data_IF_718414646248
#
_entry.id   IF_718414646248
#
_cell.length_a   1.000
_cell.length_b   1.000
_cell.length_c   1.000
_cell.angle_alpha   90.00
_cell.angle_beta   90.00
_cell.angle_gamma   90.00
#
_symmetry.space_group_name_H-M   'P 1'
#
loop_
_entity.id
_entity.type
_entity.pdbx_description
1 polymer ?
#
# COMPACT_ATOMS: atom_id res chain seq x y z
N UNK A 1 -17.60 -14.08 -10.71
CA UNK A 1 -16.61 -14.22 -11.80
C UNK A 1 -15.40 -14.66 -11.33
N UNK A 2 -15.15 -15.91 -11.14
CA UNK A 2 -13.33 -16.17 -10.62
C UNK A 2 -12.83 -16.23 -12.31
N UNK A 3 -11.54 -15.69 -12.50
CA UNK A 3 -10.97 -15.92 -13.38
C UNK A 3 -9.49 -16.79 -12.99
N UNK A 4 -9.02 -18.33 -13.57
CA UNK A 4 -7.99 -18.35 -13.31
C UNK A 4 -6.85 -18.45 -14.51
N UNK A 5 -5.68 -18.04 -14.76
CA UNK A 5 -4.56 -18.02 -15.40
C UNK A 5 -3.66 -18.87 -15.18
N UNK A 6 -3.53 -19.48 -16.03
CA UNK A 6 -1.92 -20.20 -15.80
C UNK A 6 -1.11 -19.97 -17.63
N UNK A 7 0.26 -19.97 -17.10
CA UNK A 7 0.93 -19.86 -18.14
C UNK A 7 1.34 -21.94 -18.28
N UNK A 8 1.27 -22.35 -19.58
CA UNK A 8 2.17 -23.09 -19.44
C UNK A 8 2.30 -23.35 -21.44
N UNK A 9 4.05 -23.79 -21.69
CA UNK A 9 3.75 -23.85 -23.10
C UNK A 9 3.27 -25.64 -23.55
N UNK A 10 2.83 -24.86 -25.02
CA UNK A 10 2.01 -26.07 -25.75
C UNK A 10 3.01 -27.24 -25.87
N UNK A 11 2.23 -27.99 -25.09
CA UNK A 11 2.47 -29.65 -25.48
C UNK A 11 2.63 -29.71 -26.38
N UNK A 12 3.23 -30.33 -27.75
CA UNK A 12 3.35 -31.03 -28.96
C UNK A 12 3.29 -32.81 -28.29
N UNK A 13 2.06 -33.55 -28.28
CA UNK A 13 2.21 -34.98 -28.54
C UNK A 13 2.44 -35.61 -29.82
N UNK A 14 3.24 -36.29 -30.08
CA UNK A 14 3.89 -36.99 -31.40
C UNK A 14 3.00 -38.07 -32.25
N UNK A 15 3.75 -38.11 -33.39
CA UNK A 15 3.75 -39.46 -34.05
C UNK A 15 3.77 -38.80 -35.50
N UNK A 16 5.01 -39.45 -36.24
CA UNK A 16 5.40 -39.02 -37.56
C UNK A 16 4.51 -39.43 -39.00
N UNK A 17 4.27 -38.56 -40.14
CA UNK A 17 4.94 -38.96 -41.39
C UNK A 17 5.38 -37.70 -42.09
N UNK A 18 6.58 -38.10 -42.92
CA UNK A 18 7.28 -36.81 -44.31
C UNK A 18 5.49 -36.49 -45.38
N UNK A 19 6.13 -35.49 -45.56
CA UNK A 19 6.59 -34.94 -46.85
C UNK A 19 6.65 -33.72 -47.18
N UNK A 20 7.56 -32.64 -47.51
CA UNK A 20 8.00 -31.84 -48.17
C UNK A 20 6.87 -30.78 -48.65
N UNK A 21 7.21 -29.13 -48.52
CA UNK A 21 7.45 -28.38 -49.15
C UNK A 21 6.19 -27.43 -49.68
N UNK A 22 6.69 -26.28 -48.62
CA UNK A 22 7.00 -25.05 -49.47
C UNK A 22 6.56 -23.91 -48.23
N UNK A 23 7.41 -22.83 -47.73
CA UNK A 23 7.63 -21.86 -47.58
C UNK A 23 6.43 -20.93 -47.15
N UNK A 24 6.51 -20.14 -46.15
CA UNK A 24 6.43 -18.65 -45.86
C UNK A 24 7.37 -18.22 -44.93
N UNK A 25 8.45 -17.82 -44.91
CA UNK A 25 9.63 -17.19 -44.38
C UNK A 25 8.98 -15.79 -43.81
N UNK A 26 8.65 -14.57 -42.91
CA UNK A 26 8.23 -13.80 -41.97
C UNK A 26 8.89 -13.48 -41.07
N UNK A 27 10.44 -13.00 -40.92
CA UNK A 27 11.16 -11.50 -40.85
C UNK A 27 10.57 -10.29 -40.37
N UNK A 28 12.10 -10.18 -39.20
CA UNK A 28 11.92 -9.14 -38.88
C UNK A 28 11.49 -7.71 -39.46
N UNK A 29 10.59 -7.21 -39.35
CA UNK A 29 10.42 -5.58 -39.23
C UNK A 29 9.39 -5.10 -38.53
N UNK A 30 9.35 -3.73 -37.92
CA UNK A 30 8.59 -2.88 -37.20
C UNK A 30 7.26 -2.79 -37.15
N UNK A 31 6.09 -3.08 -36.40
CA UNK A 31 4.48 -2.84 -36.89
C UNK A 31 4.27 -1.24 -37.79
N UNK A 32 4.10 -1.32 -39.14
CA UNK A 32 3.83 -0.35 -39.78
C UNK A 32 2.36 -0.45 -39.89
N UNK A 33 1.36 0.22 -39.62
CA UNK A 33 -0.19 0.16 -39.42
C UNK A 33 -0.28 0.29 -41.49
N UNK A 34 -1.12 -0.94 -42.03
CA UNK A 34 -1.76 -0.83 -42.88
C UNK A 34 -3.09 -1.03 -42.93
N UNK A 35 -4.19 0.05 -42.74
CA UNK A 35 -5.46 -0.18 -42.57
C UNK A 35 -5.91 -0.56 -44.39
N UNK A 36 -6.46 -1.66 -44.00
CA UNK A 36 -7.67 -1.99 -44.97
C UNK A 36 -8.80 -2.57 -44.62
N UNK A 37 -9.97 -2.32 -45.11
CA UNK A 37 -11.35 -2.20 -44.56
C UNK A 37 -12.04 -3.44 -43.86
N UNK A 38 -13.06 -3.68 -43.22
CA UNK A 38 -14.00 -4.52 -42.70
C UNK A 38 -14.50 -4.16 -41.71
N UNK A 39 -15.10 -3.42 -41.04
CA UNK A 39 -16.36 -2.87 -40.36
C UNK A 39 -15.96 -3.60 -39.05
N UNK A 40 -15.36 -2.32 -38.30
CA UNK A 40 -15.36 -2.46 -36.37
C UNK A 40 -15.53 -1.46 -35.96
N UNK A 41 -16.42 -1.06 -34.99
CA UNK A 41 -17.03 0.17 -34.50
C UNK A 41 -15.82 0.51 -33.37
N UNK A 42 -15.77 1.75 -33.71
CA UNK A 42 -14.17 2.42 -33.04
C UNK A 42 -14.63 3.21 -32.57
N UNK A 43 -15.59 3.40 -31.36
CA UNK A 43 -15.18 4.90 -29.99
C UNK A 43 -14.45 4.37 -29.54
N UNK A 44 -13.03 5.78 -30.06
CA UNK A 44 -11.66 5.77 -29.30
C UNK A 44 -11.91 7.03 -28.05
N UNK A 45 -12.20 6.56 -26.47
CA UNK A 45 -12.06 7.59 -26.06
C UNK A 45 -10.72 8.23 -25.46
N UNK A 46 -10.57 9.52 -24.76
CA UNK A 46 -9.38 10.22 -25.03
C UNK A 46 -8.56 9.61 -24.45
N UNK A 47 -6.95 9.47 -25.21
CA UNK A 47 -5.40 8.68 -25.03
C UNK A 47 -5.16 9.13 -23.67
N UNK A 48 -4.94 8.41 -22.69
CA UNK A 48 -3.99 8.85 -21.76
C UNK A 48 -2.58 9.04 -22.17
N UNK A 49 -1.72 10.31 -21.76
CA UNK A 49 -1.01 10.69 -22.31
C UNK A 49 0.57 9.86 -21.67
N UNK A 50 1.01 9.33 -22.61
CA UNK A 50 2.57 7.89 -22.61
C UNK A 50 2.40 6.97 -23.37
N UNK A 51 1.50 6.28 -24.52
CA UNK A 51 1.70 5.18 -24.53
C UNK A 51 2.59 5.75 -25.85
N UNK A 52 3.58 5.83 -25.98
CA UNK A 52 4.94 5.24 -26.89
C UNK A 52 5.44 3.92 -26.63
N UNK A 53 4.72 2.94 -26.93
CA UNK A 53 5.44 1.67 -27.59
C UNK A 53 4.07 0.62 -27.80
N UNK A 54 4.40 0.50 -29.07
CA UNK A 54 3.55 -0.64 -29.98
C UNK A 54 3.64 -2.04 -28.56
N UNK A 55 2.35 -2.45 -28.44
CA UNK A 55 1.90 -3.33 -27.26
C UNK A 55 1.92 -4.44 -28.52
N UNK A 56 2.35 -5.39 -28.87
CA UNK A 56 1.70 -6.76 -29.12
C UNK A 56 0.54 -7.45 -28.12
N UNK A 57 -0.40 -7.29 -28.25
CA UNK A 57 -1.18 -7.69 -27.66
C UNK A 57 -1.69 -9.79 -28.41
N UNK A 58 -1.56 -9.76 -27.12
CA UNK A 58 -1.74 -11.34 -27.57
C UNK A 58 -2.39 -12.05 -28.63
N UNK A 59 -2.07 -12.73 -29.57
CA UNK A 59 -3.71 -12.93 -30.44
C UNK A 59 -4.70 -13.45 -30.04
N UNK A 60 -5.54 -13.06 -31.15
CA UNK A 60 -7.47 -13.33 -30.39
C UNK A 60 -7.30 -14.71 -29.57
N UNK A 61 -7.81 -14.42 -28.36
CA UNK A 61 -8.09 -15.91 -27.52
C UNK A 61 -9.15 -16.88 -28.09
N UNK A 62 -8.63 -17.75 -28.33
CA UNK A 62 -9.47 -19.26 -28.77
C UNK A 62 -10.81 -19.26 -27.59
N UNK A 63 -11.91 -19.27 -27.79
CA UNK A 63 -12.55 -19.90 -26.98
C UNK A 63 -12.51 -21.42 -26.73
N UNK A 64 -12.19 -21.99 -26.21
CA UNK A 64 -12.44 -23.19 -26.16
C UNK A 64 -13.50 -23.97 -25.15
N UNK A 65 -14.42 -23.31 -24.42
CA UNK A 65 -15.74 -24.17 -23.69
C UNK A 65 -16.14 -22.90 -22.82
N UNK A 66 -17.42 -23.04 -22.62
CA UNK A 66 -18.71 -22.61 -21.62
C UNK A 66 -19.25 -23.55 -21.47
N UNK A 67 -19.71 -23.28 -20.34
CA UNK A 67 -20.58 -23.90 -18.97
C UNK A 67 -21.11 -23.33 -18.00
N UNK A 68 -22.84 -23.58 -17.63
CA UNK A 68 -23.34 -23.19 -16.95
C UNK A 68 -22.69 -23.81 -16.04
N UNK A 69 -23.15 -23.25 -14.40
CA UNK A 69 -22.87 -23.62 -12.98
C UNK A 69 -23.21 -23.31 -11.80
N UNK A 70 -24.17 -24.18 -11.04
CA UNK A 70 -24.31 -23.56 -9.83
C UNK A 70 -23.27 -22.57 -8.94
N UNK A 71 -24.03 -21.40 -8.08
CA UNK A 71 -23.63 -20.46 -7.75
C UNK A 71 -22.85 -21.55 -6.24
N UNK A 72 -23.50 -22.70 -6.28
CA UNK A 72 -22.63 -23.69 -4.94
C UNK A 72 -21.64 -24.33 -5.49
N UNK A 73 -21.41 -24.50 -6.62
CA UNK A 73 -20.30 -25.11 -6.93
C UNK A 73 -18.90 -24.25 -6.73
N UNK A 74 -17.66 -25.01 -6.08
CA UNK A 74 -16.12 -25.29 -5.52
C UNK A 74 -15.29 -25.06 -6.86
N UNK A 75 -15.61 -25.05 -7.54
CA UNK A 75 -14.66 -25.65 -8.29
C UNK A 75 -13.32 -24.89 -9.06
N UNK A 76 -13.84 -23.47 -8.74
CA UNK A 76 -12.92 -22.26 -9.00
C UNK A 76 -11.53 -22.74 -7.61
N UNK A 77 -11.86 -22.96 -6.91
CA UNK A 77 -10.42 -23.16 -6.10
C UNK A 77 -9.36 -23.43 -5.87
N UNK A 78 -9.34 -24.15 -7.53
CA UNK A 78 -7.78 -24.50 -7.94
C UNK A 78 -7.47 -24.08 -9.30
N UNK A 79 -6.71 -24.18 -9.91
CA UNK A 79 -6.41 -24.35 -11.60
C UNK A 79 -6.85 -25.50 -11.68
N UNK A 80 -6.05 -26.55 -11.30
CA UNK A 80 -6.68 -28.19 -11.56
C UNK A 80 -8.43 -28.16 -11.66
N UNK A 81 -8.79 -28.06 -10.28
CA UNK A 81 -10.62 -28.32 -9.83
C UNK A 81 -11.10 -27.94 -11.46
N UNK A 82 -10.50 -26.68 -11.74
CA UNK A 82 -11.30 -25.13 -12.40
C UNK A 82 -11.42 -25.92 -14.25
N UNK A 83 -9.95 -25.92 -14.34
CA UNK A 83 -10.22 -26.53 -15.74
C UNK A 83 -10.78 -27.89 -15.84
N UNK A 84 -11.04 -29.18 -15.23
CA UNK A 84 -11.58 -30.40 -14.63
C UNK A 84 -12.71 -30.22 -14.76
N UNK A 85 -13.67 -29.25 -14.09
CA UNK A 85 -14.85 -28.51 -13.95
C UNK A 85 -15.50 -28.19 -15.43
N UNK A 86 -14.71 -27.23 -16.20
CA UNK A 86 -14.53 -26.50 -17.53
C UNK A 86 -14.82 -27.28 -18.71
N UNK A 87 -14.37 -28.72 -18.40
CA UNK A 87 -13.63 -29.39 -19.67
C UNK A 87 -14.58 -31.04 -19.07
N UNK A 88 -15.59 -31.09 -18.00
CA UNK A 88 -15.99 -31.95 -17.55
C UNK A 88 -17.69 -32.38 -18.11
N UNK A 89 -18.07 -33.57 -17.99
CA UNK A 89 -19.85 -33.60 -18.26
C UNK A 89 -20.46 -32.14 -17.62
N UNK A 90 -21.33 -31.86 -18.80
CA UNK A 90 -22.51 -30.73 -18.45
C UNK A 90 -23.18 -30.71 -17.80
N UNK A 91 -24.01 -29.78 -16.91
CA UNK A 91 -25.22 -30.35 -16.10
C UNK A 91 -26.08 -31.11 -17.07
N UNK A 92 -26.95 -32.00 -16.21
CA UNK A 92 -28.44 -32.92 -16.95
C UNK A 92 -29.04 -31.81 -17.43
N UNK A 93 -29.73 -31.90 -18.73
CA UNK A 93 -30.69 -31.20 -19.59
C UNK A 93 -31.71 -31.00 -18.52
N UNK A 94 -32.34 -31.95 -17.19
CA UNK A 94 -33.22 -32.02 -16.72
C UNK A 94 -32.78 -30.49 -14.99
N UNK A 95 -31.96 -30.05 -14.95
CA UNK A 95 -31.62 -29.49 -14.04
C UNK A 95 -32.00 -28.00 -14.28
N UNK A 96 -33.32 -27.47 -12.99
CA UNK A 96 -33.58 -26.51 -13.70
C UNK A 96 -32.51 -25.37 -12.74
N UNK A 97 -32.67 -24.36 -12.99
CA UNK A 97 -31.64 -22.95 -12.73
C UNK A 97 -32.86 -21.69 -12.39
N UNK A 98 -32.50 -21.73 -10.98
CA UNK A 98 -33.01 -19.60 -11.03
C UNK A 98 -32.47 -19.39 -11.70
N UNK A 99 -33.01 -17.91 -12.37
CA UNK A 99 -32.07 -17.19 -13.44
C UNK A 99 -30.81 -16.14 -12.60
N UNK A 100 -31.16 -16.00 -11.66
CA UNK A 100 -29.97 -15.04 -10.47
C UNK A 100 -29.13 -15.92 -9.98
N UNK A 101 -29.36 -17.49 -9.75
CA UNK A 101 -28.36 -18.37 -9.21
C UNK A 101 -27.20 -19.04 -10.59
N UNK A 102 -27.61 -18.94 -11.76
CA UNK A 102 -26.68 -19.64 -12.83
C UNK A 102 -25.41 -18.45 -12.90
N UNK A 103 -24.29 -19.53 -12.89
CA UNK A 103 -23.06 -18.46 -12.83
C UNK A 103 -22.45 -19.22 -14.62
N UNK A 104 -21.70 -18.39 -15.06
CA UNK A 104 -21.33 -18.60 -16.73
C UNK A 104 -19.68 -19.05 -16.84
N UNK A 105 -18.98 -20.00 -16.58
CA UNK A 105 -17.64 -20.38 -16.86
C UNK A 105 -17.59 -20.72 -18.65
N UNK A 106 -16.31 -19.50 -18.32
CA UNK A 106 -15.90 -19.98 -19.64
C UNK A 106 -14.29 -19.67 -19.74
N UNK A 107 -13.64 -20.99 -20.69
CA UNK A 107 -12.20 -20.96 -20.99
C UNK A 107 -11.78 -20.55 -22.16
N UNK A 108 -10.95 -19.36 -22.00
CA UNK A 108 -10.01 -19.06 -23.11
C UNK A 108 -8.32 -19.74 -22.98
N UNK A 109 -8.59 -19.90 -24.21
CA UNK A 109 -6.68 -19.92 -24.73
C UNK A 109 -6.14 -19.01 -25.11
N UNK A 110 -4.94 -18.57 -24.90
CA UNK A 110 -4.00 -17.23 -25.66
C UNK A 110 -2.72 -18.42 -26.10
N UNK A 111 -2.07 -18.63 -26.93
CA UNK A 111 -1.13 -18.93 -27.46
C UNK A 111 0.05 -17.93 -27.46
N UNK A 112 1.09 -18.69 -26.67
CA UNK A 112 2.30 -17.63 -25.87
C UNK A 112 3.07 -18.12 -26.93
N UNK A 113 4.43 -17.50 -27.34
CA UNK A 113 5.91 -18.37 -27.85
C UNK A 113 6.88 -19.13 -26.71
N UNK A 114 6.53 -18.38 -25.72
CA UNK A 114 7.70 -19.06 -24.51
C UNK A 114 6.79 -18.66 -22.87
N UNK A 115 7.38 -19.44 -22.12
CA UNK A 115 6.99 -19.17 -20.41
C UNK A 115 7.23 -17.60 -20.38
N UNK A 116 8.33 -16.99 -20.78
CA UNK A 116 8.58 -15.69 -20.87
C UNK A 116 7.62 -14.47 -21.37
N UNK A 117 6.97 -15.01 -22.04
CA UNK A 117 6.52 -14.14 -23.44
C UNK A 117 5.44 -12.69 -22.49
N UNK A 118 5.63 -11.56 -22.28
CA UNK A 118 4.55 -10.77 -21.61
C UNK A 118 3.21 -10.64 -22.50
N UNK A 119 3.18 -11.29 -21.67
CA UNK A 119 1.29 -11.20 -21.88
C UNK A 119 0.49 -9.75 -21.02
N UNK A 120 -0.30 -9.21 -21.72
CA UNK A 120 -1.48 -8.59 -20.75
C UNK A 120 -2.56 -9.02 -21.79
N UNK A 121 -3.61 -8.88 -20.49
CA UNK A 121 -4.87 -9.09 -21.12
C UNK A 121 -5.72 -7.67 -20.41
N UNK A 122 -6.76 -7.02 -21.23
CA UNK A 122 -7.53 -6.19 -21.22
C UNK A 122 -9.02 -6.86 -21.09
N UNK A 123 -9.73 -6.95 -19.74
CA UNK A 123 -10.80 -8.26 -19.81
C UNK A 123 -12.24 -7.60 -20.43
N UNK A 124 -12.20 -6.55 -20.14
CA UNK A 124 -13.43 -5.62 -20.21
C UNK A 124 -14.78 -5.92 -19.45
N UNK A 125 -14.43 -6.77 -18.71
CA UNK A 125 -15.27 -7.10 -17.58
C UNK A 125 -15.97 -5.81 -16.51
N UNK A 126 -15.70 -5.25 -16.42
CA UNK A 126 -15.77 -3.90 -15.57
C UNK A 126 -17.04 -3.34 -16.38
N UNK A 127 -17.50 -3.48 -17.11
CA UNK A 127 -18.96 -2.84 -17.46
C UNK A 127 -20.07 -3.82 -17.55
N UNK A 128 -19.70 -4.76 -17.34
CA UNK A 128 -20.80 -5.83 -17.25
C UNK A 128 -22.23 -5.65 -16.15
N UNK A 129 -21.67 -4.17 -15.04
CA UNK A 129 -23.05 -3.66 -13.81
C UNK A 129 -22.30 -2.76 -12.99
N UNK A 130 -23.15 -2.58 -12.21
CA UNK A 130 -22.66 -0.94 -11.49
C UNK A 130 -21.65 -0.95 -10.43
N UNK A 131 -21.87 -2.41 -9.69
CA UNK A 131 -20.41 -2.68 -9.28
C UNK A 131 -19.70 -4.33 -9.61
N UNK A 132 -18.68 -4.47 -10.43
CA UNK A 132 -18.08 -5.85 -10.67
C UNK A 132 -16.81 -5.76 -9.88
N UNK A 133 -16.87 -6.58 -9.09
CA UNK A 133 -15.82 -7.71 -8.61
C UNK A 133 -14.92 -8.68 -9.05
N UNK A 134 -13.70 -8.32 -9.28
CA UNK A 134 -12.90 -8.72 -10.33
C UNK A 134 -11.98 -10.02 -9.04
N UNK A 135 -12.15 -10.99 -9.10
CA UNK A 135 -11.00 -11.78 -8.25
C UNK A 135 -10.06 -12.64 -9.18
N UNK A 136 -8.83 -12.63 -9.50
CA UNK A 136 -7.66 -13.04 -10.27
C UNK A 136 -6.85 -13.84 -9.57
N UNK A 137 -6.74 -15.11 -9.47
CA UNK A 137 -5.72 -16.20 -9.74
C UNK A 137 -4.87 -16.27 -10.39
N UNK A 138 -3.70 -15.89 -10.14
CA UNK A 138 -2.20 -15.87 -11.14
C UNK A 138 -1.51 -17.25 -11.00
N UNK A 139 -1.37 -17.90 -11.54
CA UNK A 139 0.08 -18.63 -11.47
C UNK A 139 0.89 -18.70 -12.49
N UNK A 140 2.08 -18.28 -11.32
CA UNK A 140 3.42 -17.75 -12.15
C UNK A 140 4.35 -19.19 -12.48
N UNK A 141 5.00 -19.63 -13.48
CA UNK A 141 5.23 -20.60 -13.94
C UNK A 141 6.14 -21.52 -12.57
N UNK A 142 6.68 -20.60 -12.11
CA UNK A 142 7.65 -21.16 -10.89
C UNK A 142 6.70 -22.11 -9.42
N UNK A 143 4.95 -22.06 -9.96
CA UNK A 143 3.45 -22.31 -9.07
C UNK A 143 3.48 -21.47 -7.94
N UNK A 144 4.09 -20.31 -7.94
CA UNK A 144 3.78 -19.47 -7.20
C UNK A 144 2.36 -18.52 -7.30
N UNK A 145 1.43 -18.66 -6.61
CA UNK A 145 -0.32 -18.35 -6.75
C UNK A 145 -0.28 -16.69 -6.21
N UNK A 146 -0.36 -15.90 -7.08
CA UNK A 146 -0.84 -14.43 -6.08
C UNK A 146 -2.37 -14.40 -6.90
N UNK A 147 -2.60 -14.16 -5.45
CA UNK A 147 -4.47 -13.62 -5.81
C UNK A 147 -4.91 -11.70 -5.54
N UNK A 148 -5.52 -11.53 -6.75
CA UNK A 148 -5.61 -10.04 -6.47
C UNK A 148 -7.17 -9.65 -7.09
N UNK A 149 -7.69 -9.08 -6.07
CA UNK A 149 -8.96 -8.31 -5.56
C UNK A 149 -9.58 -6.82 -6.34
N UNK A 150 -10.33 -6.69 -6.81
CA UNK A 150 -10.25 -5.21 -7.40
C UNK A 150 -11.82 -5.21 -8.13
N UNK A 151 -12.16 -3.67 -7.47
CA UNK A 151 -13.20 -3.32 -8.34
C UNK A 151 -13.13 -2.52 -9.26
N UNK A 152 -14.21 -2.92 -10.54
CA UNK A 152 -14.26 -1.90 -11.70
C UNK A 152 -12.70 -2.19 -12.50
N UNK A 153 -12.44 -1.06 -13.14
CA UNK A 153 -11.21 -1.44 -14.16
C UNK A 153 -10.00 -0.62 -13.19
N UNK A 154 -9.38 -1.89 -12.93
CA UNK A 154 -8.07 -1.10 -12.27
C UNK A 154 -6.78 -0.27 -13.06
N UNK A 155 -7.24 -0.54 -14.54
CA UNK A 155 -5.98 0.10 -15.28
C UNK A 155 -5.47 -0.71 -15.61
N UNK A 156 -3.81 -0.53 -15.77
CA UNK A 156 -2.43 -1.80 -15.72
C UNK A 156 -2.11 -1.92 -14.22
N UNK A 157 -2.40 -3.58 -13.95
CA UNK A 157 -1.53 -4.26 -13.11
C UNK A 157 -0.93 -5.05 -13.49
N UNK A 158 0.50 -4.65 -13.04
CA UNK A 158 1.67 -5.63 -13.13
C UNK A 158 1.22 -7.38 -12.16
N UNK A 159 1.20 -8.00 -12.39
CA UNK A 159 0.97 -9.64 -11.99
C UNK A 159 2.13 -10.08 -11.59
N UNK A 160 3.12 -9.54 -12.34
CA UNK A 160 4.97 -10.38 -11.73
C UNK A 160 5.58 -8.84 -11.82
N UNK A 161 5.25 -8.01 -11.02
CA UNK A 161 6.76 -6.70 -11.27
C UNK A 161 8.09 -7.25 -10.75
N UNK A 162 8.97 -6.53 -11.39
CA UNK A 162 10.22 -6.40 -11.05
C UNK A 162 10.22 -5.46 -10.00
N UNK A 163 11.44 -5.78 -8.82
CA UNK A 163 11.18 -5.02 -7.58
C UNK A 163 11.51 -3.29 -8.12
N UNK A 164 11.88 -2.61 -9.36
CA UNK A 164 12.25 -1.16 -9.37
C UNK A 164 10.74 -1.30 -9.51
N UNK A 165 9.67 -2.03 -10.71
CA UNK A 165 7.90 -1.64 -11.05
C UNK A 165 7.41 -1.53 -9.66
N UNK A 166 8.04 -2.35 -8.65
CA UNK A 166 7.07 -2.06 -7.89
C UNK A 166 7.50 -0.99 -7.14
N UNK A 167 8.57 -0.62 -6.60
CA UNK A 167 8.91 0.56 -6.03
C UNK A 167 8.58 1.88 -6.68
N UNK A 168 8.78 1.75 -7.52
CA UNK A 168 7.78 3.40 -8.56
C UNK A 168 6.52 3.48 -8.13
N UNK A 169 6.02 2.27 -8.86
CA UNK A 169 4.60 2.14 -8.09
C UNK A 169 4.22 2.91 -6.62
N UNK A 170 4.79 2.39 -6.03
CA UNK A 170 4.31 2.51 -4.54
C UNK A 170 5.20 4.11 -3.96
N UNK A 171 6.45 4.72 -4.92
CA UNK A 171 6.43 5.87 -4.45
C UNK A 171 5.56 6.75 -5.05
N UNK A 172 4.78 6.31 -6.12
CA UNK A 172 3.43 7.23 -6.36
C UNK A 172 2.26 7.18 -5.58
N UNK A 173 2.92 5.88 -5.09
CA UNK A 173 1.30 5.45 -4.21
C UNK A 173 1.43 6.80 -2.90
N UNK A 174 2.76 6.29 -2.51
CA UNK A 174 3.19 6.96 -1.60
C UNK A 174 3.13 9.19 -1.39
N UNK A 175 3.43 9.13 -2.60
CA UNK A 175 3.46 10.49 -2.82
C UNK A 175 1.76 11.24 -3.15
N UNK A 176 1.43 10.61 -3.33
CA UNK A 176 -0.39 11.12 -3.56
C UNK A 176 -0.92 10.88 -2.45
N UNK A 177 -0.55 9.69 -1.79
CA UNK A 177 -1.49 9.81 -0.36
C UNK A 177 -1.27 10.57 0.77
N UNK A 178 0.01 10.87 0.78
CA UNK A 178 0.05 12.14 1.59
C UNK A 178 -0.91 13.61 1.27
N UNK A 179 -0.85 14.04 -0.21
CA UNK A 179 -1.67 14.78 -0.57
C UNK A 179 -3.25 14.54 -0.33
N UNK A 180 -3.68 13.78 -0.57
CA UNK A 180 -5.13 13.28 -0.59
C UNK A 180 -5.59 13.19 1.24
N UNK A 181 -4.37 12.88 2.37
CA UNK A 181 -4.78 12.41 3.56
C UNK A 181 -5.09 14.08 3.77
N UNK A 182 -6.30 14.22 4.39
CA UNK A 182 -6.58 15.67 4.79
C UNK A 182 -5.72 15.46 6.78
N UNK A 183 -5.63 14.82 7.04
CA UNK A 183 -5.43 14.57 8.47
C UNK A 183 -3.77 14.78 8.43
N UNK A 184 -3.63 14.26 7.89
CA UNK A 184 -1.75 14.59 7.23
C UNK A 184 -1.17 15.86 7.17
N UNK A 185 -1.90 16.77 5.85
CA UNK A 185 -2.10 17.66 5.44
C UNK A 185 -2.25 18.46 6.70
N UNK A 186 -3.42 18.66 7.46
CA UNK A 186 -3.67 19.65 8.78
C UNK A 186 -2.09 19.20 9.85
N UNK A 187 -2.56 18.30 10.06
CA UNK A 187 -0.90 17.81 10.87
C UNK A 187 0.40 18.30 10.57
N UNK A 188 0.81 18.03 9.04
CA UNK A 188 1.66 19.05 8.45
C UNK A 188 1.80 20.67 8.82
N UNK A 189 0.94 21.27 8.35
CA UNK A 189 0.79 22.35 8.65
C UNK A 189 0.85 23.11 9.86
N UNK A 190 0.09 22.24 11.08
CA UNK A 190 0.58 22.03 12.49
C UNK A 190 2.30 22.17 12.71
N UNK A 191 3.11 21.36 12.06
CA UNK A 191 4.08 21.56 11.98
C UNK A 191 4.90 22.83 11.47
N UNK A 192 4.47 23.18 10.62
CA UNK A 192 5.04 23.96 9.65
C UNK A 192 5.06 25.44 10.14
N UNK A 193 3.72 26.13 10.85
CA UNK A 193 2.98 27.04 11.41
C UNK A 193 3.76 28.07 12.31
N UNK A 194 4.72 27.44 13.29
CA UNK A 194 5.71 27.85 14.15
C UNK A 194 6.58 27.70 13.96
N UNK A 195 7.20 27.07 13.31
CA UNK A 195 8.70 26.54 12.80
C UNK A 195 8.71 26.45 11.32
N UNK A 196 9.04 27.46 10.26
CA UNK A 196 9.61 27.43 9.29
C UNK A 196 11.17 27.71 8.66
N UNK A 197 12.05 27.21 9.70
CA UNK A 197 13.23 26.55 8.79
C UNK A 197 13.47 25.02 8.73
N UNK A 198 13.32 25.21 7.61
CA UNK A 198 13.71 24.01 6.09
C UNK A 198 14.51 23.16 6.93
N UNK A 199 15.35 23.00 7.18
CA UNK A 199 16.75 21.56 7.69
C UNK A 199 15.87 21.25 9.47
N UNK A 200 15.39 22.16 10.14
CA UNK A 200 14.72 21.68 11.29
C UNK A 200 13.58 20.85 10.90
N UNK A 201 12.49 21.32 10.07
CA UNK A 201 11.39 21.05 9.79
C UNK A 201 11.59 19.22 9.15
N UNK A 202 13.01 19.43 8.06
CA UNK A 202 13.13 18.17 7.79
C UNK A 202 13.20 16.89 8.59
N UNK A 203 14.16 17.10 9.77
CA UNK A 203 14.16 16.55 11.13
C UNK A 203 13.06 16.06 11.51
N UNK A 204 12.63 16.74 11.93
CA UNK A 204 11.33 16.36 12.83
C UNK A 204 10.22 15.70 11.32
N UNK A 205 9.69 16.18 10.12
CA UNK A 205 8.77 14.82 9.27
C UNK A 205 10.08 13.89 9.03
N UNK A 206 11.01 14.08 8.76
CA UNK A 206 11.54 12.35 8.69
C UNK A 206 11.76 11.27 9.96
N UNK A 207 11.74 12.19 11.20
CA UNK A 207 11.37 11.47 12.38
C UNK A 207 9.53 10.73 12.54
N UNK A 208 8.81 11.51 11.92
CA UNK A 208 7.55 11.16 11.77
C UNK A 208 7.31 9.69 10.74
N UNK A 209 7.51 9.93 9.65
CA UNK A 209 8.30 8.93 8.77
C UNK A 209 8.88 8.09 8.94
N UNK A 210 10.09 7.93 9.66
CA UNK A 210 10.75 6.46 10.83
C UNK A 210 9.90 5.92 11.17
N UNK A 211 9.16 6.38 12.33
CA UNK A 211 7.91 6.41 13.03
C UNK A 211 6.71 5.50 12.21
N UNK A 212 6.64 6.01 10.98
CA UNK A 212 5.34 5.70 10.36
C UNK A 212 5.52 4.31 9.80
N UNK A 213 7.02 4.24 9.40
CA UNK A 213 7.82 2.95 8.55
C UNK A 213 7.30 1.91 9.42
N UNK A 214 7.87 1.73 10.50
CA UNK A 214 8.27 0.71 11.53
C UNK A 214 6.43 0.04 11.63
N UNK A 215 5.92 1.10 12.23
CA UNK A 215 4.02 0.38 12.51
C UNK A 215 3.37 0.23 11.35
N UNK A 216 4.32 0.78 9.81
CA UNK A 216 3.14 0.14 9.10
C UNK A 216 4.04 -1.19 8.30
N UNK A 217 5.08 -1.15 8.26
CA UNK A 217 5.89 -2.76 8.48
C UNK A 217 5.18 -3.49 9.88
N UNK A 218 4.97 -3.60 10.62
CA UNK A 218 4.58 -3.97 11.49
C UNK A 218 3.25 -4.12 10.68
N UNK A 219 1.88 -3.58 10.85
CA UNK A 219 0.75 -4.14 10.40
C UNK A 219 0.86 -4.72 8.83
N UNK A 220 2.00 -4.60 8.32
CA UNK A 220 1.86 -5.16 7.22
C UNK A 220 2.51 -7.07 7.50
N UNK A 221 2.76 -7.03 8.36
CA UNK A 221 3.41 -8.46 8.89
C UNK A 221 2.17 -8.82 9.73
N UNK A 222 1.28 -8.75 10.11
CA UNK A 222 0.25 -9.10 11.20
C UNK A 222 0.86 -8.63 12.12
N UNK A 223 1.13 -7.88 12.97
CA UNK A 223 1.76 -7.60 14.41
C UNK A 223 0.82 -6.60 15.02
N UNK A 224 0.26 -6.12 14.55
CA UNK A 224 -0.58 -4.90 14.97
C UNK A 224 -2.16 -5.97 15.81
N UNK A 225 -2.89 -5.14 16.10
CA UNK A 225 -4.10 -5.72 17.07
C UNK A 225 -5.26 -6.42 16.18
N UNK A 226 -5.99 -7.52 15.67
CA UNK A 226 -6.70 -7.35 14.75
C UNK A 226 -8.26 -6.96 15.24
N UNK A 227 -8.07 -6.74 16.88
CA UNK A 227 -9.70 -6.18 17.07
C UNK A 227 -10.53 -5.17 16.21
N UNK A 228 -11.42 -5.53 15.93
CA UNK A 228 -12.51 -4.20 15.26
C UNK A 228 -12.42 -2.69 15.78
N UNK A 229 -12.23 -2.97 17.13
CA UNK A 229 -11.70 -1.66 18.33
C UNK A 229 -10.94 -1.05 17.80
N UNK A 230 -9.89 -1.53 16.94
CA UNK A 230 -8.69 -1.15 16.70
C UNK A 230 -8.09 0.19 15.87
N UNK A 231 -9.21 0.12 14.57
CA UNK A 231 -8.80 1.28 13.64
C UNK A 231 -9.67 2.37 14.31
N UNK A 232 -10.93 2.49 14.56
CA UNK A 232 -11.32 3.92 15.32
C UNK A 232 -10.67 4.61 16.95
N UNK A 233 -9.75 3.57 17.19
CA UNK A 233 -9.05 3.60 18.34
C UNK A 233 -8.08 5.01 17.64
N UNK A 234 -7.33 3.99 16.85
CA UNK A 234 -6.22 4.97 15.92
C UNK A 234 -6.52 5.73 15.22
N UNK A 235 -7.83 5.92 14.63
CA UNK A 235 -8.37 7.60 13.65
C UNK A 235 -8.64 8.40 15.08
N UNK A 236 -9.22 7.98 16.19
CA UNK A 236 -9.03 9.11 17.38
C UNK A 236 -7.89 9.59 17.90
N UNK A 237 -6.70 8.69 18.01
CA UNK A 237 -5.42 8.95 18.42
C UNK A 237 -4.89 9.78 17.22
N UNK A 238 -5.36 9.51 15.64
CA UNK A 238 -4.71 10.54 14.68
C UNK A 238 -5.56 12.21 15.06
N UNK A 239 -6.59 12.12 15.03
CA UNK A 239 -7.28 13.30 15.33
C UNK A 239 -7.06 14.39 16.76
N UNK A 240 -6.73 13.51 17.81
CA UNK A 240 -6.13 14.12 18.90
C UNK A 240 -4.84 14.78 18.88
N UNK A 241 -4.37 13.67 17.67
CA UNK A 241 -2.70 14.29 17.51
C UNK A 241 -2.47 15.83 16.91
N UNK A 242 -3.38 16.17 15.86
CA UNK A 242 -3.68 17.27 15.57
C UNK A 242 -4.19 18.32 16.31
N UNK A 243 -4.91 18.13 17.28
CA UNK A 243 -5.59 19.15 18.33
C UNK A 243 -4.52 19.28 18.99
N UNK A 244 -3.65 18.29 19.85
CA UNK A 244 -2.62 18.57 20.39
C UNK A 244 -1.39 19.32 20.09
N UNK A 245 -0.96 18.66 18.35
CA UNK A 245 -0.39 20.11 18.06
C UNK A 245 -0.47 21.33 17.92
N UNK A 246 -1.80 21.86 17.83
CA UNK A 246 -2.28 22.92 17.12
C UNK A 246 -2.59 23.83 18.59
N UNK A 247 -2.71 23.06 19.89
CA UNK A 247 -2.41 24.00 21.09
C UNK A 247 -1.45 23.80 21.33
N UNK A 248 -0.38 23.29 21.05
CA UNK A 248 1.02 23.68 21.28
C UNK A 248 1.53 24.63 20.67
N UNK A 249 0.96 24.63 19.77
CA UNK A 249 1.21 25.70 18.86
C UNK A 249 1.27 26.98 19.86
N UNK A 250 -0.53 27.20 20.01
CA UNK A 250 -0.91 28.65 20.71
C UNK A 250 -0.13 28.44 22.27
N UNK A 251 0.33 27.72 22.89
CA UNK A 251 0.82 28.00 24.08
C UNK A 251 2.58 28.37 24.12
N UNK A 252 3.13 27.53 23.03
CA UNK A 252 4.28 28.02 22.81
C UNK A 252 5.44 26.78 22.40
N UNK A 253 5.48 26.13 21.23
CA UNK A 253 6.48 25.45 20.92
C UNK A 253 7.78 25.03 21.06
N UNK A 254 7.69 23.70 21.67
CA UNK A 254 9.31 23.47 22.30
C UNK A 254 10.32 22.77 20.97
N UNK A 255 10.99 23.11 20.18
CA UNK A 255 11.63 22.37 18.76
C UNK A 255 12.66 21.34 19.88
N UNK A 256 12.74 20.92 20.87
CA UNK A 256 13.64 19.28 21.65
C UNK A 256 13.14 18.92 21.59
N UNK A 257 11.75 18.99 22.03
CA UNK A 257 10.50 17.73 22.00
C UNK A 257 9.73 17.49 21.21
N UNK A 258 9.62 18.52 20.00
CA UNK A 258 8.71 18.22 19.11
C UNK A 258 9.00 16.76 18.24
N UNK A 259 10.18 16.76 17.76
CA UNK A 259 11.06 15.64 16.84
C UNK A 259 10.41 14.59 17.89
N UNK A 260 10.37 14.36 19.34
CA UNK A 260 10.18 12.86 19.70
C UNK A 260 8.14 12.84 19.62
N UNK A 261 7.81 14.24 20.20
CA UNK A 261 6.07 14.43 20.03
C UNK A 261 5.69 14.00 18.48
N UNK A 262 6.24 14.25 17.65
CA UNK A 262 6.03 13.30 16.10
C UNK A 262 6.29 12.37 16.17
N UNK A 263 7.54 11.76 16.49
CA UNK A 263 7.46 10.34 16.46
C UNK A 263 6.44 9.88 17.08
N UNK A 264 6.27 9.71 18.27
CA UNK A 264 5.05 9.24 18.89
C UNK A 264 3.84 9.24 18.34
N UNK A 265 3.76 10.48 17.48
CA UNK A 265 2.49 10.77 16.13
C UNK A 265 2.59 9.60 15.25
N UNK A 266 3.45 9.66 14.62
CA UNK A 266 3.83 9.28 13.62
C UNK A 266 4.18 7.48 13.55
N UNK A 267 3.74 6.62 14.49
CA UNK A 267 3.39 5.53 15.29
C UNK A 267 2.11 5.41 15.14
N UNK A 268 0.99 5.71 15.80
CA UNK A 268 -0.41 5.73 14.98
C UNK A 268 -0.79 5.88 13.76
N UNK A 269 -0.20 6.87 13.28
CA UNK A 269 -0.82 7.20 11.98
C UNK A 269 0.00 5.86 11.04
N UNK A 270 0.80 5.53 11.33
CA UNK A 270 1.23 4.48 10.60
C UNK A 270 0.19 2.83 10.54
N UNK A 271 -0.36 3.07 11.85
CA UNK A 271 -1.15 1.78 12.07
C UNK A 271 -2.73 2.42 10.96
N UNK A 272 -2.62 3.79 11.13
CA UNK A 272 -4.41 4.07 10.64
C UNK A 272 -3.89 4.13 8.70
N UNK A 273 -2.76 4.02 8.33
CA UNK A 273 -2.88 4.03 6.98
C UNK A 273 -2.71 2.36 6.71
N UNK A 274 -2.53 1.62 7.40
CA UNK A 274 -2.16 0.42 6.83
C UNK A 274 -3.25 -0.79 6.84
N UNK A 275 -4.60 -0.19 7.34
CA UNK A 275 -5.77 -0.33 6.74
C UNK A 275 -6.04 -0.28 5.51
N UNK A 276 -5.79 1.19 5.09
CA UNK A 276 -6.02 1.73 3.67
C UNK A 276 -5.46 1.26 2.59
N UNK A 277 -3.83 1.07 3.28
CA UNK A 277 -2.89 -0.04 1.96
C UNK A 277 -3.00 -1.21 2.20
N UNK A 278 -4.10 -2.22 3.02
CA UNK A 278 -4.33 -3.84 2.84
C UNK A 278 -4.65 -3.90 1.45
N UNK A 279 -5.88 -3.51 0.66
CA UNK A 279 -5.62 -3.43 -0.71
C UNK A 279 -4.89 -3.01 -1.91
N UNK A 280 -4.05 -2.18 -1.56
CA UNK A 280 -2.68 -2.12 -2.31
C UNK A 280 -1.21 -2.73 -2.19
N UNK A 281 -1.16 -3.99 -0.85
CA UNK A 281 -0.36 -4.55 -0.85
C UNK A 281 0.16 -5.80 -1.65
N UNK A 282 -1.18 -6.11 -2.28
CA UNK A 282 -1.56 -7.14 -3.52
C UNK A 282 -0.65 -6.86 -4.46
N UNK A 283 -0.74 -5.98 -5.09
CA UNK A 283 0.33 -5.51 -5.99
C UNK A 283 1.83 -5.21 -5.83
N UNK A 284 2.43 -5.66 -4.73
CA UNK A 284 3.49 -5.41 -4.14
C UNK A 284 4.57 -6.86 -5.11
N UNK A 285 3.81 -7.52 -5.24
CA UNK A 285 4.61 -9.16 -5.91
C UNK A 285 5.05 -9.50 -4.56
N UNK A 286 6.26 -10.36 -5.11
CA UNK A 286 7.24 -10.59 -4.10
C UNK A 286 8.24 -9.66 -3.22
N UNK A 287 8.01 -8.27 -3.46
CA UNK A 287 9.16 -7.32 -3.19
C UNK A 287 7.63 -6.59 -1.94
N UNK A 288 7.37 -7.13 -1.19
CA UNK A 288 6.43 -5.88 0.06
C UNK A 288 7.39 -5.34 0.79
N UNK A 289 8.30 -5.44 1.57
CA UNK A 289 9.19 -5.04 2.06
C UNK A 289 9.83 -3.67 1.26
N UNK A 290 10.19 -3.84 -0.06
CA UNK A 290 11.39 -2.85 -0.59
C UNK A 290 9.77 -2.16 -1.51
N UNK A 291 8.39 -2.69 -1.27
CA UNK A 291 7.73 -1.84 -1.74
C UNK A 291 7.34 -0.91 -0.37
N UNK A 292 7.05 -1.04 0.42
CA UNK A 292 6.55 -0.42 2.07
C UNK A 292 7.81 0.96 1.81
N UNK A 293 8.96 0.55 1.88
CA UNK A 293 10.06 1.22 2.13
C UNK A 293 10.35 2.61 0.78
N UNK A 294 9.45 1.71 -0.33
CA UNK A 294 9.64 3.14 -1.40
C UNK A 294 8.25 3.54 -1.15
N UNK A 295 7.38 3.28 -0.83
CA UNK A 295 5.75 3.79 -0.50
C UNK A 295 6.63 5.27 0.57
N UNK A 296 7.17 4.71 1.81
CA UNK A 296 7.71 5.46 2.74
C UNK A 296 8.65 6.85 2.08
N UNK A 297 9.25 6.35 1.16
CA UNK A 297 10.04 7.50 0.43
C UNK A 297 9.17 8.51 -0.53
N UNK A 298 7.94 7.94 -0.86
CA UNK A 298 7.16 8.39 -1.48
C UNK A 298 6.45 9.50 -0.84
N UNK A 299 6.44 9.40 0.47
CA UNK A 299 5.54 9.73 1.27
C UNK A 299 6.89 11.00 1.93
N UNK A 300 8.16 10.86 2.16
CA UNK A 300 8.76 12.01 2.87
C UNK A 300 8.87 13.32 1.41
N UNK A 301 9.02 12.53 -0.01
CA UNK A 301 8.51 13.24 -1.18
C UNK A 301 7.13 14.59 -1.42
N UNK A 302 6.46 13.73 -1.29
CA UNK A 302 5.46 14.60 -1.00
C UNK A 302 5.60 15.70 0.16
N UNK A 303 5.72 15.25 1.35
CA UNK A 303 5.76 16.22 2.51
C UNK A 303 6.86 17.47 2.34
N UNK A 304 7.53 17.11 1.67
CA UNK A 304 8.74 18.17 1.33
C UNK A 304 8.22 18.95 0.26
N UNK A 305 7.56 18.29 -0.98
CA UNK A 305 6.66 19.60 -2.16
C UNK A 305 5.47 20.24 -1.09
N UNK A 306 4.94 19.80 0.10
CA UNK A 306 4.04 20.41 0.97
C UNK A 306 5.03 21.87 2.06
N UNK A 307 5.74 21.59 2.16
CA UNK A 307 6.70 22.70 2.84
C UNK A 307 7.32 23.34 1.73
N UNK A 308 7.47 23.04 0.34
CA UNK A 308 7.93 23.71 -0.21
C UNK A 308 7.24 24.77 -0.82
N UNK A 309 5.74 24.49 -0.86
CA UNK A 309 4.64 25.16 -1.02
C UNK A 309 4.15 26.27 0.70
N UNK A 310 4.23 25.67 1.48
CA UNK A 310 3.60 26.27 2.45
C UNK A 310 4.84 27.10 3.69
N UNK A 311 5.53 26.93 3.43
CA UNK A 311 6.81 27.64 4.48
C UNK A 311 6.89 29.39 3.59
N UNK A 312 7.10 29.05 2.06
CA UNK A 312 6.84 30.74 1.34
C UNK A 312 5.70 31.68 2.19
N UNK A 313 4.18 30.33 1.89
CA UNK A 313 3.16 31.49 1.59
C UNK A 313 2.70 31.73 3.05
N UNK A 314 3.22 31.05 3.76
CA UNK A 314 2.94 31.35 5.49
C UNK A 314 4.05 32.57 5.77
N UNK A 315 5.13 32.54 5.59
CA UNK A 315 5.88 34.13 5.25
C UNK A 315 5.41 35.14 5.18
N UNK A 316 4.49 34.70 3.45
CA UNK A 316 4.24 36.18 2.78
C UNK A 316 2.80 36.68 3.96
N UNK A 317 2.02 35.08 4.39
CA UNK A 317 1.11 36.19 4.92
C UNK A 317 1.07 36.93 6.44
N UNK A 318 2.56 35.91 7.10
CA UNK A 318 3.13 36.83 8.11
C UNK A 318 3.36 38.56 8.16
N UNK A 319 4.46 38.26 7.19
CA UNK A 319 4.98 39.65 6.69
C UNK A 319 3.83 40.69 6.48
N UNK A 320 2.70 40.16 5.27
CA UNK A 320 2.12 41.54 5.19
C UNK A 320 1.03 41.69 5.98
N UNK A 321 -0.03 40.29 6.23
CA UNK A 321 -1.29 40.49 7.07
C UNK A 321 -1.53 40.71 8.57
N UNK A 322 -0.88 39.70 9.12
CA UNK A 322 -0.25 39.52 10.31
C UNK A 322 0.50 38.70 11.16
N UNK A 323 1.05 39.63 12.25
CA UNK A 323 1.64 39.41 13.19
C UNK A 323 2.32 37.94 13.69
N UNK A 324 2.88 37.20 13.47
CA UNK A 324 3.42 35.83 13.17
C UNK A 324 3.16 35.25 15.09
N UNK A 325 3.32 35.87 15.80
CA UNK A 325 2.42 35.01 16.82
C UNK A 325 1.35 35.08 17.02
N UNK A 326 0.36 36.22 16.72
CA UNK A 326 -1.09 36.31 16.41
C UNK A 326 -1.75 35.24 15.41
N UNK A 327 -0.60 34.95 14.26
CA UNK A 327 -0.78 34.17 13.15
C UNK A 327 -1.17 33.00 13.45
N UNK A 328 -0.24 33.07 14.05
CA UNK A 328 0.46 31.37 14.93
C UNK A 328 -1.08 31.14 15.71
N UNK A 329 -1.47 31.64 16.44
CA UNK A 329 -2.23 31.49 17.16
C UNK A 329 -4.25 31.46 16.60
N UNK A 330 -3.86 32.40 15.60
CA UNK A 330 -5.41 32.51 14.58
C UNK A 330 -5.50 30.95 14.29
N UNK A 331 -4.54 30.54 13.01
CA UNK A 331 -4.53 29.69 12.34
C UNK A 331 -4.64 27.80 12.88
N UNK A 332 -3.59 28.02 13.95
CA UNK A 332 -3.84 27.28 15.62
C UNK A 332 -5.47 26.58 15.87
N UNK A 333 -5.72 27.65 16.18
CA UNK A 333 -6.85 27.97 16.54
C UNK A 333 -8.03 27.14 15.68
N UNK A 334 -8.37 27.88 14.57
CA UNK A 334 -8.89 26.91 13.57
C UNK A 334 -8.50 25.33 13.03
N UNK A 335 -7.11 25.23 13.19
CA UNK A 335 -6.80 23.68 13.07
C UNK A 335 -7.50 23.11 14.48
N UNK A 336 -7.31 23.84 15.33
CA UNK A 336 -7.99 22.89 16.82
C UNK A 336 -9.53 22.73 16.87
N UNK A 337 -9.70 24.14 16.38
CA UNK A 337 -11.30 23.60 16.25
C UNK A 337 -11.87 22.65 15.32
N UNK A 338 -11.19 22.30 13.82
CA UNK A 338 -11.58 21.39 13.03
C UNK A 338 -10.92 19.93 13.61
N UNK A 339 -9.76 19.66 14.42
CA UNK A 339 -9.42 18.65 14.43
C UNK A 339 -10.28 17.92 15.76
N UNK A 340 -11.14 19.23 16.69
CA UNK A 340 -11.71 18.65 17.90
C UNK A 340 -12.74 17.98 17.37
N UNK A 341 -13.88 18.58 16.35
CA UNK A 341 -14.59 18.23 15.68
C UNK A 341 -14.57 16.44 15.14
N UNK A 342 -13.24 16.47 14.34
CA UNK A 342 -13.22 15.09 13.97
C UNK A 342 -12.62 14.04 15.41
N UNK A 343 -11.93 14.40 15.68
CA UNK A 343 -11.61 13.57 17.13
C UNK A 343 -13.08 13.43 18.08
N UNK A 344 -13.81 13.99 17.99
CA UNK A 344 -15.04 13.73 19.02
C UNK A 344 -16.22 12.97 17.79
N UNK A 345 -16.27 13.02 16.84
CA UNK A 345 -17.07 11.98 16.12
C UNK A 345 -16.10 10.80 15.96
N UNK A 346 -14.69 10.84 15.92
CA UNK A 346 -14.00 9.44 15.39
C UNK A 346 -14.21 8.61 17.37
N UNK A 347 -14.15 9.42 18.11
CA UNK A 347 -14.22 8.92 19.59
C UNK A 347 -15.23 8.61 19.79
N UNK A 348 -16.71 9.36 19.36
CA UNK A 348 -17.70 8.32 19.95
C UNK A 348 -17.99 6.69 18.69
N UNK A 349 -17.24 7.37 17.53
CA UNK A 349 -17.47 5.59 17.10
C UNK A 349 -16.56 4.60 17.65
N UNK A 350 -15.47 5.21 18.52
CA UNK A 350 -15.11 3.98 19.27
C UNK A 350 -15.68 3.73 20.55
N UNK A 351 -16.27 4.51 21.04
CA UNK A 351 -17.46 4.37 22.20
C UNK A 351 -18.66 3.52 22.15
N UNK A 352 -18.72 3.38 20.54
CA UNK A 352 -19.70 2.08 20.46
C UNK A 352 -19.36 0.85 20.36
N UNK A 353 -18.15 0.49 20.79
CA UNK A 353 -17.52 -0.52 21.15
C UNK A 353 -17.68 -1.22 22.20
N UNK A 354 -18.32 -1.72 23.04
CA UNK A 354 -18.58 -2.07 24.15
C UNK A 354 -17.72 -2.90 24.51
N UNK A 355 -16.37 -2.24 25.14
CA UNK A 355 -15.07 -2.86 25.85
C UNK A 355 -15.78 -3.92 27.05
N UNK A 356 -15.42 -5.10 26.73
CA UNK A 356 -15.53 -6.14 27.53
C UNK A 356 -14.43 -6.41 27.69
N UNK A 357 -14.03 -5.73 29.54
CA UNK A 357 -12.88 -6.32 29.49
C UNK A 357 -12.26 -7.46 29.96
N UNK A 358 -11.62 -7.85 29.45
CA UNK A 358 -11.02 -9.48 29.04
C UNK A 358 -11.31 -10.10 30.62
N UNK A 359 -11.95 -11.22 31.02
CA UNK A 359 -12.11 -11.76 32.38
C UNK A 359 -10.29 -11.68 32.94
N UNK A 360 -10.66 -11.52 34.26
CA UNK A 360 -9.27 -11.66 34.52
C UNK A 360 -8.67 -12.93 35.03
N UNK A 361 -8.20 -13.52 34.13
CA UNK A 361 -7.73 -15.26 34.31
C UNK A 361 -6.18 -15.54 34.44
N UNK A 362 -5.68 -16.17 34.80
CA UNK A 362 -4.55 -16.54 35.20
C UNK A 362 -3.77 -16.48 33.24
N UNK A 363 -4.63 -16.71 32.51
CA UNK A 363 -3.78 -16.24 30.71
C UNK A 363 -3.75 -15.58 30.66
N UNK A 364 -4.57 -14.55 31.06
CA UNK A 364 -4.45 -12.55 30.75
C UNK A 364 -3.47 -12.18 31.38
N UNK A 365 -2.82 -12.60 32.76
CA UNK A 365 -2.15 -12.49 33.99
C UNK A 365 -0.68 -12.80 33.49
N UNK A 366 -0.63 -13.77 32.77
CA UNK A 366 0.69 -14.57 32.38
C UNK A 366 1.24 -13.90 31.25
N UNK A 367 0.49 -13.60 30.37
CA UNK A 367 1.01 -12.72 29.44
C UNK A 367 1.04 -11.66 29.89
N UNK A 368 0.43 -10.53 30.81
CA UNK A 368 0.86 -9.29 30.96
C UNK A 368 2.40 -9.58 31.60
N UNK A 369 2.38 -10.49 32.54
CA UNK A 369 3.74 -10.58 33.46
C UNK A 369 5.18 -10.81 32.33
N UNK A 370 5.02 -12.01 30.99
CA UNK A 370 5.68 -11.95 29.85
C UNK A 370 5.66 -10.81 29.27
N UNK A 371 5.35 -9.74 29.01
CA UNK A 371 5.43 -7.83 28.31
C UNK A 371 5.94 -7.53 29.69
N UNK A 372 5.72 -7.91 30.86
CA UNK A 372 6.34 -6.94 31.79
C UNK A 372 7.92 -7.03 32.07
N UNK A 373 8.14 -8.64 32.01
CA UNK A 373 9.20 -9.39 32.40
C UNK A 373 10.12 -8.87 30.66
N UNK A 374 9.38 -8.83 29.47
CA UNK A 374 10.73 -8.44 28.60
C UNK A 374 10.72 -6.97 28.41
N UNK A 375 9.73 -6.15 29.30
CA UNK A 375 9.84 -4.70 29.69
C UNK A 375 11.17 -4.52 30.53
N UNK A 376 10.85 -5.33 31.70
CA UNK A 376 12.31 -5.35 32.48
C UNK A 376 13.39 -5.67 32.12
N UNK A 377 13.66 -6.67 31.72
CA UNK A 377 14.98 -6.77 30.65
C UNK A 377 15.48 -6.26 30.36
N UNK A 378 14.42 -5.54 28.51
CA UNK A 378 14.32 -4.31 28.34
C UNK A 378 15.34 -2.95 28.65
N UNK A 379 14.93 -2.93 29.84
CA UNK A 379 14.97 -1.40 30.46
C UNK A 379 16.34 -1.87 31.24
N UNK A 380 16.54 -3.36 31.68
CA UNK A 380 17.95 -3.52 32.44
C UNK A 380 19.08 -4.09 31.57
N UNK A 381 19.07 -4.03 30.29
CA UNK A 381 19.83 -3.94 29.19
C UNK A 381 20.19 -2.58 29.16
N UNK A 382 19.21 -1.78 29.16
CA UNK A 382 19.69 -0.32 28.47
C UNK A 382 20.19 0.12 29.54
N UNK A 383 19.65 0.29 30.75
CA UNK A 383 20.48 0.29 32.07
C UNK A 383 22.31 0.00 32.01
N UNK A 384 22.48 -1.01 31.29
CA UNK A 384 23.74 -1.62 31.56
C UNK A 384 24.30 -1.01 30.69
N UNK A 385 23.57 -0.92 29.57
CA UNK A 385 24.79 -0.83 28.60
C UNK A 385 25.03 1.09 28.29
N UNK A 386 24.08 1.87 29.11
CA UNK A 386 24.43 3.30 29.30
C UNK A 386 25.70 3.48 30.63
N UNK A 387 25.37 2.29 31.38
CA UNK A 387 26.81 2.58 32.62
C UNK A 387 27.72 1.94 32.02
N UNK A 388 27.62 1.10 31.30
CA UNK A 388 29.60 0.74 30.72
C UNK A 388 29.43 1.99 29.75
N UNK A 389 29.08 2.69 29.10
CA UNK A 389 29.10 3.29 27.87
C UNK A 389 29.84 4.96 29.12
N UNK A 390 29.05 5.05 30.40
CA UNK A 390 29.36 6.04 30.91
C UNK A 390 30.87 6.18 31.94
N UNK A 391 31.03 4.85 32.00
CA UNK A 391 32.32 4.07 32.70
C UNK A 391 33.28 4.34 31.56
N UNK A 392 32.99 3.97 30.85
CA UNK A 392 34.43 3.99 29.37
C UNK A 392 34.70 5.40 28.76
N UNK A 393 33.65 6.47 29.05
CA UNK A 393 33.65 7.85 28.90
C UNK A 393 35.15 8.51 30.25
N UNK A 394 34.66 8.08 31.28
CA UNK A 394 35.34 8.34 32.82
C UNK A 394 36.51 7.70 32.60
N UNK A 395 36.87 6.62 31.93
CA UNK A 395 38.09 5.86 31.86
C UNK A 395 38.62 6.66 31.01
N UNK A 396 37.88 7.23 29.80
CA UNK A 396 39.17 8.02 28.30
C UNK A 396 39.43 9.53 28.89
N UNK A 397 38.60 10.11 29.90
CA UNK A 397 38.91 11.22 30.37
C UNK A 397 40.14 11.50 31.35
N UNK A 398 40.78 10.97 31.84
CA UNK A 398 42.25 10.68 31.88
C UNK A 398 43.26 10.20 31.65
N UNK A 399 43.75 12.06 31.07
CA UNK A 399 45.06 12.00 30.57
C UNK A 399 45.92 12.89 31.32
N UNK A 400 46.83 12.38 32.06
CA UNK A 400 47.93 12.84 33.33
C UNK A 400 48.55 14.22 32.80
N UNK A 401 48.12 15.74 33.38
CA UNK A 401 48.35 16.84 33.53
C UNK A 401 49.73 16.20 33.92
N UNK A 402 51.05 16.09 33.31
CA UNK A 402 52.43 16.15 33.52
C UNK A 402 53.00 17.17 33.77
N UNK A 403 53.11 17.96 35.13
CA UNK A 403 53.70 18.67 35.49
C UNK A 403 55.15 19.00 34.78
N UNK A 404 55.52 20.03 34.07
CA UNK A 404 56.91 20.82 33.73
C UNK A 404 57.30 21.46 34.95
N UNK A 405 57.82 20.67 35.92
CA UNK A 405 59.15 21.71 36.45
C UNK A 405 60.58 21.68 35.90
N UNK A 406 61.25 22.42 35.97
CA UNK A 406 62.81 22.58 35.78
C UNK A 406 62.75 22.63 34.19
N UNK A 407 63.66 23.69 33.63
CA UNK A 407 64.98 24.15 33.59
C UNK A 407 65.21 25.88 33.24
#
# INVERSE_FOLDING_TARGET
MGCCCSRHPGGRDGSGLSQAGRTAVASDRPCAAESHDGHRFSEAGPGLPGSRAGRCFASAPKLVQTRVSLQSDKSFVSYEEALAHVTGAPLPDETELFWDQGMLDVLFEYPILSDRSPLSIRSGLARLGIRVVTVLRFVAPGGVIRAFEFVGDPGLIRLDPRWHQAALRFVELGFLHILEGTDHLLFLFCLVIPLRRFGALIAVITSFTVAHSITLIASAYSLGPDGLWFPPLIETLIATSIVYMALENIVGSNIRRRWLITFGFGLFHGFGFSFALQQTLQFAGSHLLASLLSFNLGVELGQILVLVVLIPALEILFRFAVAERMGTIILSAIVAHTGWHWMIERGERLGQFQFQWPALNAALLATLMRWLMVVVILAGLVWLLSAVRIQRVRAGTKIPFQKKEEM
#
